data_IF_383326764264
#
_entry.id   IF_383326764264
#
_cell.length_a   1.000
_cell.length_b   1.000
_cell.length_c   1.000
_cell.angle_alpha   90.00
_cell.angle_beta   90.00
_cell.angle_gamma   90.00
#
_symmetry.space_group_name_H-M   'P 1'
#
loop_
_entity.id
_entity.type
_entity.pdbx_description
1 polymer ?
#
# COMPACT_ATOMS: atom_id res chain seq x y z
N UNK A 1 -4.57 16.03 -15.85
CA UNK A 1 -5.76 16.41 -15.10
C UNK A 1 -6.21 17.35 -15.86
N UNK A 2 -7.91 16.83 -16.39
CA UNK A 2 -8.46 18.11 -17.43
C UNK A 2 -9.83 18.02 -17.00
N UNK A 3 -10.60 18.80 -16.99
CA UNK A 3 -11.52 19.18 -17.43
C UNK A 3 -11.86 19.35 -19.42
N UNK A 4 -12.95 18.30 -19.87
CA UNK A 4 -12.82 18.55 -21.48
C UNK A 4 -14.69 19.63 -20.97
N UNK A 5 -14.72 20.50 -21.75
CA UNK A 5 -15.68 21.47 -21.95
C UNK A 5 -16.90 21.13 -23.38
N UNK A 6 -17.86 20.73 -23.68
CA UNK A 6 -18.52 20.45 -24.83
C UNK A 6 -19.53 21.93 -24.84
N UNK A 7 -19.02 22.60 -26.64
CA UNK A 7 -20.17 23.24 -27.00
C UNK A 7 -21.29 22.78 -27.66
N UNK A 8 -22.46 23.01 -27.40
CA UNK A 8 -23.69 22.84 -28.09
C UNK A 8 -24.25 24.15 -28.61
N UNK A 9 -24.63 23.80 -29.52
CA UNK A 9 -25.40 24.73 -30.47
C UNK A 9 -27.34 24.99 -29.44
N UNK A 10 -27.44 26.46 -29.78
CA UNK A 10 -28.80 26.51 -29.17
C UNK A 10 -30.11 26.11 -29.75
N UNK A 11 -31.36 26.01 -29.21
CA UNK A 11 -32.39 25.12 -29.46
C UNK A 11 -32.40 23.96 -30.09
N UNK A 12 -30.87 22.95 -30.00
CA UNK A 12 -31.13 21.59 -30.62
C UNK A 12 -31.08 20.61 -29.31
N UNK A 13 -31.69 19.05 -29.46
CA UNK A 13 -31.77 18.03 -27.85
C UNK A 13 -30.04 17.77 -27.99
N UNK A 14 -29.15 17.86 -29.00
CA UNK A 14 -27.94 17.77 -28.68
C UNK A 14 -27.39 16.84 -27.15
N UNK A 15 -27.18 18.99 -26.87
CA UNK A 15 -26.76 18.16 -24.79
C UNK A 15 -27.19 17.48 -24.56
N UNK A 16 -28.83 17.23 -24.14
CA UNK A 16 -29.30 16.48 -23.13
C UNK A 16 -28.71 14.75 -23.58
N UNK A 17 -29.22 14.39 -24.93
CA UNK A 17 -28.65 13.34 -25.27
C UNK A 17 -27.62 12.84 -24.91
N UNK A 18 -26.67 13.99 -25.48
CA UNK A 18 -25.10 13.42 -24.96
C UNK A 18 -25.05 13.43 -23.06
N UNK A 19 -25.28 14.24 -22.54
CA UNK A 19 -25.09 14.54 -21.34
C UNK A 19 -25.77 12.84 -20.46
N UNK A 20 -26.87 12.57 -20.80
CA UNK A 20 -27.87 11.32 -20.58
C UNK A 20 -26.86 10.34 -20.78
N UNK A 21 -26.41 10.26 -22.05
CA UNK A 21 -25.45 9.24 -22.51
C UNK A 21 -24.45 9.27 -21.78
N UNK A 22 -23.09 10.20 -21.81
CA UNK A 22 -22.18 10.43 -20.43
C UNK A 22 -22.82 9.44 -19.12
N UNK A 23 -23.67 10.55 -18.45
CA UNK A 23 -23.81 10.15 -17.41
C UNK A 23 -24.39 8.35 -16.61
N UNK A 24 -24.67 7.70 -17.82
CA UNK A 24 -25.14 6.16 -18.47
C UNK A 24 -23.80 5.46 -18.20
N UNK A 25 -22.95 5.91 -19.17
CA UNK A 25 -21.40 5.48 -19.46
C UNK A 25 -20.65 5.23 -18.18
N UNK A 26 -20.53 6.20 -17.52
CA UNK A 26 -19.25 6.65 -16.70
C UNK A 26 -19.99 6.40 -15.61
N UNK A 27 -20.99 6.27 -15.28
CA UNK A 27 -21.74 5.99 -13.92
C UNK A 27 -22.25 4.56 -14.19
N UNK A 28 -22.05 3.21 -14.40
CA UNK A 28 -22.86 1.88 -14.65
C UNK A 28 -23.58 2.02 -13.77
N UNK A 29 -24.43 1.29 -13.67
CA UNK A 29 -25.35 1.11 -12.18
C UNK A 29 -24.78 -0.46 -11.65
N UNK A 30 -24.98 -1.16 -12.21
CA UNK A 30 -23.98 -2.85 -12.23
C UNK A 30 -22.60 -2.97 -12.68
N UNK A 31 -21.97 -3.67 -11.78
CA UNK A 31 -20.40 -3.96 -11.63
C UNK A 31 -20.68 -4.93 -13.32
N UNK A 32 -21.28 -5.53 -13.54
CA UNK A 32 -21.63 -6.16 -15.12
C UNK A 32 -21.73 -5.33 -16.44
N UNK A 33 -22.11 -3.74 -16.14
CA UNK A 33 -21.61 -3.34 -17.00
C UNK A 33 -20.59 -2.66 -17.17
N UNK A 34 -19.59 -2.47 -15.98
CA UNK A 34 -18.28 -1.62 -16.35
C UNK A 34 -17.66 -2.14 -18.02
N UNK A 35 -17.30 -2.05 -18.83
CA UNK A 35 -16.51 -2.11 -19.43
C UNK A 35 -15.50 -3.06 -19.59
N UNK A 36 -14.96 -3.38 -18.73
CA UNK A 36 -14.30 -4.94 -18.22
C UNK A 36 -14.68 -6.06 -18.29
N UNK A 37 -16.29 -5.61 -18.76
CA UNK A 37 -16.94 -7.27 -18.46
C UNK A 37 -18.26 -7.39 -19.57
N UNK A 38 -18.24 -5.94 -20.52
CA UNK A 38 -18.58 -6.34 -21.28
C UNK A 38 -17.74 -5.96 -22.87
N UNK A 39 -16.38 -5.53 -22.75
CA UNK A 39 -15.53 -5.55 -23.69
C UNK A 39 -15.46 -7.02 -24.19
N UNK A 40 -15.08 -7.69 -25.55
CA UNK A 40 -15.07 -8.85 -26.42
C UNK A 40 -13.50 -9.65 -25.97
N UNK A 41 -13.98 -10.57 -26.28
CA UNK A 41 -12.75 -12.02 -25.65
C UNK A 41 -11.05 -10.68 -25.76
N UNK A 42 -10.40 -10.64 -24.64
CA UNK A 42 -8.89 -9.76 -24.26
C UNK A 42 -7.99 -11.46 -24.91
N UNK A 43 -7.10 -10.59 -26.23
CA UNK A 43 -5.98 -11.27 -27.17
C UNK A 43 -5.02 -11.23 -26.13
N UNK A 44 -5.14 -10.97 -24.76
CA UNK A 44 -4.09 -11.19 -23.86
C UNK A 44 -4.24 -12.16 -22.60
N UNK A 45 -3.68 -13.72 -23.23
CA UNK A 45 -3.96 -14.68 -22.02
C UNK A 45 -2.59 -14.44 -20.75
N UNK A 46 -3.42 -13.45 -19.66
CA UNK A 46 -2.56 -13.48 -18.38
C UNK A 46 -2.41 -14.72 -17.76
N UNK A 47 -1.49 -14.51 -17.29
CA UNK A 47 -0.58 -16.12 -16.77
C UNK A 47 -2.00 -15.88 -15.05
N UNK A 48 -2.40 -16.99 -14.50
CA UNK A 48 -2.92 -17.23 -13.45
C UNK A 48 -2.17 -16.49 -12.34
N UNK A 49 -3.16 -15.64 -11.33
CA UNK A 49 -2.80 -14.89 -10.56
C UNK A 49 -1.98 -15.72 -9.91
N UNK A 50 -3.00 -16.66 -9.32
CA UNK A 50 -2.58 -18.18 -8.32
C UNK A 50 -1.13 -18.24 -8.49
N UNK A 51 -0.78 -18.84 -9.87
CA UNK A 51 0.62 -19.52 -9.81
C UNK A 51 1.82 -18.18 -10.11
N UNK A 52 1.21 -17.16 -10.47
CA UNK A 52 2.42 -15.89 -10.26
C UNK A 52 2.87 -15.44 -9.03
N UNK A 53 1.54 -15.45 -8.03
CA UNK A 53 2.02 -15.37 -6.17
C UNK A 53 3.04 -16.85 -6.00
N UNK A 54 2.83 -18.01 -6.13
CA UNK A 54 3.38 -18.76 -6.10
C UNK A 54 4.98 -18.67 -6.36
N UNK A 55 5.19 -18.35 -7.70
CA UNK A 55 6.36 -18.50 -8.39
C UNK A 55 7.06 -17.49 -7.52
N UNK A 56 6.75 -16.06 -7.07
CA UNK A 56 7.18 -15.41 -6.63
C UNK A 56 7.42 -15.55 -5.04
N UNK A 57 6.50 -16.38 -4.21
CA UNK A 57 6.58 -17.30 -2.93
C UNK A 57 8.00 -17.84 -3.09
N UNK A 58 8.32 -18.64 -3.75
CA UNK A 58 9.07 -20.25 -4.47
C UNK A 58 10.76 -19.13 -4.10
N UNK A 59 10.66 -18.26 -5.18
CA UNK A 59 11.54 -17.46 -5.47
C UNK A 59 12.17 -16.79 -3.93
N UNK A 60 11.15 -15.92 -3.08
CA UNK A 60 11.57 -15.54 -2.20
C UNK A 60 11.85 -16.85 -0.88
N UNK A 61 11.83 -18.17 -0.90
CA UNK A 61 11.88 -19.05 -0.39
C UNK A 61 13.80 -19.63 -0.74
N UNK A 62 13.92 -19.10 -2.05
CA UNK A 62 15.12 -19.46 -2.31
C UNK A 62 14.70 -20.41 -3.32
N UNK A 63 13.76 -21.54 -3.49
CA UNK A 63 13.72 -22.57 -4.35
C UNK A 63 12.86 -21.96 -5.98
N UNK A 64 13.88 -20.63 -6.02
CA UNK A 64 13.10 -20.69 -7.54
C UNK A 64 13.28 -21.33 -8.53
N UNK A 65 13.38 -22.79 -8.20
CA UNK A 65 13.78 -23.97 -9.30
C UNK A 65 12.71 -24.87 -9.64
N UNK A 66 11.04 -24.29 -8.64
CA UNK A 66 10.04 -25.14 -8.21
C UNK A 66 8.78 -24.33 -9.22
N UNK A 67 8.54 -24.38 -10.12
CA UNK A 67 7.51 -24.10 -10.92
C UNK A 67 6.16 -23.81 -10.35
N UNK A 68 5.32 -23.26 -9.82
CA UNK A 68 3.85 -23.61 -9.68
C UNK A 68 3.23 -23.69 -10.67
N UNK A 69 2.10 -24.67 -9.91
CA UNK A 69 1.13 -24.82 -11.35
C UNK A 69 -0.43 -24.76 -10.82
N UNK A 70 -1.04 -25.09 -12.05
CA UNK A 70 -2.71 -24.98 -11.81
C UNK A 70 -3.17 -26.17 -10.92
N UNK A 71 -2.45 -27.64 -10.74
CA UNK A 71 -2.78 -28.63 -9.90
C UNK A 71 -2.47 -28.48 -8.82
N UNK A 72 -1.15 -27.99 -8.24
CA UNK A 72 -0.59 -27.21 -7.07
C UNK A 72 -1.73 -26.67 -6.24
N UNK A 73 -1.77 -25.29 -6.45
CA UNK A 73 -3.06 -24.36 -6.02
C UNK A 73 -4.35 -25.31 -5.86
N UNK A 74 -4.83 -26.29 -7.00
CA UNK A 74 -6.30 -26.85 -6.63
C UNK A 74 -5.92 -28.04 -5.67
N UNK A 75 -5.03 -28.64 -5.62
CA UNK A 75 -4.63 -29.65 -4.37
C UNK A 75 -3.89 -29.05 -3.18
N UNK A 76 -3.96 -27.98 -3.32
CA UNK A 76 -3.06 -27.40 -2.09
C UNK A 76 -1.36 -27.48 -1.70
N UNK A 77 -1.10 -28.29 -3.01
CA UNK A 77 0.18 -29.12 -2.28
C UNK A 77 0.94 -28.05 -1.91
N UNK A 78 0.82 -26.57 -2.27
CA UNK A 78 2.20 -25.37 -2.45
C UNK A 78 2.78 -25.26 -1.19
N UNK A 79 2.97 -25.83 -0.13
CA UNK A 79 3.10 -25.38 1.31
C UNK A 79 4.87 -25.42 1.47
N UNK A 80 5.43 -24.67 1.12
CA UNK A 80 6.87 -24.69 0.61
C UNK A 80 7.69 -24.15 2.08
N UNK A 81 8.95 -24.43 2.53
CA UNK A 81 9.60 -23.58 3.63
C UNK A 81 10.91 -23.86 3.05
N UNK A 82 11.27 -22.86 3.81
CA UNK A 82 13.06 -22.61 4.26
C UNK A 82 13.40 -22.65 5.52
N UNK A 83 14.45 -22.22 6.09
CA UNK A 83 14.71 -22.57 7.46
C UNK A 83 14.39 -21.59 8.62
N UNK A 84 13.83 -20.29 8.03
CA UNK A 84 12.87 -19.27 8.18
C UNK A 84 11.72 -18.87 8.42
N UNK A 85 11.29 -19.28 7.13
CA UNK A 85 9.54 -18.83 6.49
C UNK A 85 9.15 -20.19 5.90
N UNK A 86 7.93 -20.30 5.71
CA UNK A 86 6.71 -21.21 5.19
C UNK A 86 5.88 -20.52 4.41
N UNK A 87 5.50 -20.65 3.73
CA UNK A 87 4.11 -20.84 3.02
C UNK A 87 2.97 -21.38 3.72
N UNK A 88 1.84 -20.59 4.14
CA UNK A 88 0.75 -21.25 4.94
C UNK A 88 -0.50 -21.34 3.75
N UNK A 89 -1.28 -21.90 3.95
CA UNK A 89 -2.18 -22.30 3.13
C UNK A 89 -3.54 -22.06 3.63
N UNK A 90 -3.42 -21.40 5.30
CA UNK A 90 -4.24 -21.05 6.23
C UNK A 90 -5.65 -20.19 5.36
N UNK A 91 -5.36 -19.39 3.97
CA UNK A 91 -6.06 -18.09 3.91
C UNK A 91 -6.43 -18.72 2.55
N UNK A 92 -6.60 -20.13 2.16
CA UNK A 92 -6.69 -20.57 0.78
C UNK A 92 -8.27 -20.28 0.43
N UNK A 93 -9.21 -20.51 1.01
CA UNK A 93 -10.19 -19.78 0.74
C UNK A 93 -11.17 -18.49 1.50
N UNK A 94 -10.12 -17.87 1.72
CA UNK A 94 -9.73 -16.57 2.15
C UNK A 94 -10.98 -15.68 3.36
N UNK A 95 -11.04 -17.15 4.32
CA UNK A 95 -11.72 -16.89 5.69
C UNK A 95 -10.37 -16.06 6.60
N UNK A 96 -9.89 -16.56 7.12
CA UNK A 96 -8.75 -15.65 7.74
C UNK A 96 -8.93 -14.23 7.30
N UNK A 97 -8.45 -13.87 6.15
CA UNK A 97 -8.69 -12.37 5.98
C UNK A 97 -8.88 -12.66 4.03
N UNK A 98 -9.98 -11.86 3.54
CA UNK A 98 -10.92 -11.77 2.69
C UNK A 98 -10.20 -10.92 1.53
N UNK A 99 -8.85 -9.97 2.63
CA UNK A 99 -8.54 -9.02 1.36
C UNK A 99 -6.62 -9.38 1.49
N UNK A 100 -6.35 -10.07 1.79
CA UNK A 100 -5.34 -10.98 1.86
C UNK A 100 -5.30 -12.07 0.63
N UNK A 101 -3.79 -12.52 0.27
CA UNK A 101 -4.18 -13.35 -0.99
C UNK A 101 -3.94 -15.12 -0.03
N UNK A 102 -4.53 -15.80 -1.47
CA UNK A 102 -5.07 -17.27 -1.15
C UNK A 102 -3.74 -17.94 0.29
N UNK A 103 -2.27 -17.44 -0.34
CA UNK A 103 -1.51 -18.10 0.27
C UNK A 103 -0.74 -16.80 1.48
N UNK A 104 -0.05 -17.15 2.22
CA UNK A 104 0.82 -16.32 2.92
C UNK A 104 2.35 -16.61 3.71
N UNK A 105 2.92 -15.66 3.05
CA UNK A 105 4.77 -16.34 3.96
C UNK A 105 4.36 -15.76 5.28
N UNK A 106 4.73 -17.19 6.28
CA UNK A 106 4.44 -16.74 7.67
C UNK A 106 5.74 -16.64 8.35
N UNK A 107 6.41 -16.69 9.42
CA UNK A 107 7.49 -17.74 10.30
C UNK A 107 7.38 -18.86 10.21
N UNK A 108 8.32 -19.62 9.85
CA UNK A 108 8.00 -21.19 10.61
C UNK A 108 8.29 -21.95 11.37
N UNK A 109 8.35 -21.34 12.26
CA UNK A 109 8.39 -21.73 14.00
C UNK A 109 6.59 -21.32 14.63
N UNK A 110 5.67 -21.16 13.26
CA UNK A 110 4.40 -20.12 14.13
C UNK A 110 3.31 -21.17 13.32
N UNK A 111 2.62 -21.94 14.31
CA UNK A 111 1.90 -22.76 13.51
C UNK A 111 0.74 -21.99 12.72
N UNK A 112 -0.23 -22.73 12.10
CA UNK A 112 -1.31 -22.40 11.29
C UNK A 112 -2.79 -21.77 12.62
N UNK A 113 -2.73 -23.09 13.61
CA UNK A 113 -3.60 -22.28 14.80
C UNK A 113 -3.13 -21.10 15.35
N UNK A 114 -1.88 -20.73 15.08
CA UNK A 114 -1.23 -19.59 15.87
C UNK A 114 -1.26 -17.97 14.77
N UNK A 115 -1.31 -18.54 13.76
CA UNK A 115 -1.60 -17.34 12.32
C UNK A 115 -3.10 -17.25 12.65
N UNK A 116 -4.19 -17.82 12.89
CA UNK A 116 -5.00 -17.90 13.17
C UNK A 116 -5.72 -17.07 14.29
N UNK A 117 -5.29 -17.13 15.28
CA UNK A 117 -5.26 -17.15 16.40
C UNK A 117 -4.86 -14.89 16.65
N UNK A 118 -3.69 -15.25 16.20
CA UNK A 118 -2.90 -13.47 15.66
C UNK A 118 -4.34 -12.85 15.07
N UNK A 119 -4.71 -13.21 13.89
CA UNK A 119 -5.78 -12.77 12.68
C UNK A 119 -6.63 -12.15 14.08
N UNK A 120 -7.02 -12.17 14.54
CA UNK A 120 -8.53 -11.54 15.58
C UNK A 120 -7.98 -10.71 16.40
N UNK A 121 -6.66 -10.02 16.08
CA UNK A 121 -5.86 -9.06 16.51
C UNK A 121 -5.93 -7.92 16.04
N UNK A 122 -5.70 -8.10 14.39
CA UNK A 122 -5.40 -7.51 13.58
C UNK A 122 -6.38 -6.87 12.45
N UNK A 123 -6.35 -5.54 12.87
CA UNK A 123 -7.86 -4.98 11.62
C UNK A 123 -8.02 -5.31 10.79
N UNK A 124 -9.54 -5.97 10.39
CA UNK A 124 -9.74 -6.60 9.13
C UNK A 124 -9.21 -8.24 9.20
N UNK A 125 -8.34 -8.74 10.10
CA UNK A 125 -7.29 -9.50 10.37
C UNK A 125 -6.45 -9.80 8.70
N UNK A 126 -5.66 -8.41 8.90
CA UNK A 126 -4.28 -8.74 8.27
C UNK A 126 -3.55 -8.68 9.08
N UNK A 127 -2.88 -9.61 9.29
CA UNK A 127 -2.06 -10.26 9.99
C UNK A 127 -0.52 -9.95 9.51
N UNK A 128 0.30 -10.03 10.18
CA UNK A 128 2.00 -9.58 9.77
C UNK A 128 2.78 -10.82 8.84
N UNK A 129 2.33 -10.29 7.69
CA UNK A 129 3.46 -11.57 6.46
C UNK A 129 4.33 -10.79 5.69
N UNK A 130 5.22 -11.66 5.03
CA UNK A 130 6.26 -11.39 4.63
C UNK A 130 6.03 -10.86 3.51
N UNK A 131 6.52 -10.03 2.76
CA UNK A 131 6.19 -9.04 1.45
C UNK A 131 7.81 -9.62 0.84
N UNK A 132 8.53 -9.42 1.15
CA UNK A 132 9.91 -9.48 0.88
C UNK A 132 10.87 -10.25 1.62
N UNK A 133 11.62 -10.70 1.07
CA UNK A 133 13.36 -11.30 1.91
C UNK A 133 14.47 -10.93 0.74
N UNK A 134 15.58 -10.36 2.00
CA UNK A 134 16.93 -10.24 1.36
C UNK A 134 17.19 -11.58 1.16
N UNK A 135 17.77 -11.64 0.01
CA UNK A 135 18.62 -13.07 -0.48
C UNK A 135 20.27 -12.96 0.36
N UNK A 136 20.97 -12.86 0.81
CA UNK A 136 21.90 -12.64 1.44
C UNK A 136 21.89 -12.87 3.20
N UNK A 137 20.83 -11.81 3.71
CA UNK A 137 21.11 -11.58 4.95
C UNK A 137 19.77 -12.30 5.44
N UNK A 138 18.56 -12.77 5.26
CA UNK A 138 17.37 -13.16 5.06
C UNK A 138 16.41 -11.71 5.89
N UNK A 139 17.07 -10.81 6.17
CA UNK A 139 16.27 -10.10 6.52
C UNK A 139 15.22 -9.79 5.63
N UNK A 140 13.65 -9.17 6.13
CA UNK A 140 12.70 -9.15 5.90
C UNK A 140 11.85 -8.01 5.74
N UNK A 141 11.08 -7.38 4.56
CA UNK A 141 9.68 -6.34 4.68
C UNK A 141 8.67 -6.94 4.97
N UNK A 142 8.06 -6.96 6.23
CA UNK A 142 6.38 -7.84 6.82
C UNK A 142 5.69 -6.33 6.40
N UNK A 143 4.08 -6.65 6.29
CA UNK A 143 3.18 -6.02 6.11
C UNK A 143 2.31 -6.25 6.87
N UNK A 144 1.32 -5.44 7.53
CA UNK A 144 0.44 -6.12 8.34
C UNK A 144 -1.02 -4.65 8.28
N UNK A 145 -2.41 -4.95 9.25
CA UNK A 145 -2.74 -3.59 9.81
C UNK A 145 -2.66 -3.61 10.94
N UNK A 146 -2.99 -2.35 12.01
CA UNK A 146 -2.59 -2.16 12.92
C UNK A 146 -3.31 -3.28 13.94
N UNK A 147 -2.74 -3.12 15.03
CA UNK A 147 -3.26 -3.38 16.20
C UNK A 147 -4.40 -3.58 16.86
N UNK A 148 -5.54 -4.45 17.30
CA UNK A 148 -6.63 -3.90 18.22
C UNK A 148 -6.69 -3.65 19.23
N UNK A 149 -5.76 -3.10 20.19
CA UNK A 149 -5.43 -2.99 21.33
C UNK A 149 -6.22 -1.91 21.94
N UNK A 150 -8.01 -1.90 21.67
CA UNK A 150 -8.82 -1.37 22.55
C UNK A 150 -8.65 0.07 22.83
N UNK A 151 -9.95 0.52 23.23
CA UNK A 151 -9.81 1.94 23.83
C UNK A 151 -9.23 2.51 24.78
N UNK A 152 -8.84 1.62 25.56
CA UNK A 152 -8.14 1.59 27.00
C UNK A 152 -6.60 1.33 26.39
N UNK A 153 -6.26 0.80 25.23
CA UNK A 153 -4.67 1.32 24.86
C UNK A 153 -3.78 -0.60 25.25
N UNK A 154 -4.76 -1.36 26.60
CA UNK A 154 -4.17 -2.42 26.94
C UNK A 154 -4.69 -3.64 26.55
N UNK A 155 -5.26 -4.03 25.69
CA UNK A 155 -5.60 -5.70 24.78
C UNK A 155 -4.07 -5.60 24.12
N UNK A 156 -4.08 -6.65 24.68
CA UNK A 156 -2.89 -8.06 23.74
C UNK A 156 -3.03 -9.07 23.51
N UNK A 157 -2.14 -9.45 22.45
CA UNK A 157 -2.50 -10.83 22.07
C UNK A 157 -1.28 -11.45 21.92
N UNK A 158 -0.96 -12.62 23.02
CA UNK A 158 0.17 -13.11 23.05
C UNK A 158 0.42 -14.18 21.63
N UNK A 159 -0.32 -14.67 20.98
CA UNK A 159 0.20 -14.93 19.63
C UNK A 159 0.14 -13.79 18.42
N UNK A 160 -0.35 -12.86 18.64
CA UNK A 160 0.41 -11.38 17.64
C UNK A 160 1.83 -10.66 18.56
N UNK A 161 2.30 -10.81 19.60
CA UNK A 161 3.51 -10.49 19.97
C UNK A 161 4.30 -12.15 19.63
N UNK A 162 4.07 -12.96 19.67
CA UNK A 162 4.73 -14.52 19.12
C UNK A 162 4.84 -14.11 17.97
N UNK A 163 4.31 -14.04 16.59
CA UNK A 163 4.44 -13.86 15.71
C UNK A 163 5.37 -12.75 15.14
N UNK A 164 5.13 -11.47 15.75
CA UNK A 164 5.87 -10.02 15.01
C UNK A 164 7.29 -10.75 15.77
N UNK A 165 7.34 -11.43 16.91
CA UNK A 165 8.74 -11.97 17.37
C UNK A 165 9.69 -12.60 16.51
N UNK A 166 8.89 -13.47 15.86
CA UNK A 166 9.04 -14.48 14.83
C UNK A 166 10.17 -13.80 14.47
N UNK A 167 9.60 -12.55 13.48
CA UNK A 167 10.05 -12.14 12.43
C UNK A 167 11.68 -11.32 13.12
N UNK A 168 12.02 -11.42 13.95
CA UNK A 168 13.56 -11.22 15.04
C UNK A 168 14.53 -12.38 14.78
N UNK A 169 14.50 -12.80 13.61
CA UNK A 169 15.21 -14.25 12.91
C UNK A 169 17.14 -14.13 13.70
N UNK A 170 17.43 -15.29 13.41
CA UNK A 170 18.72 -15.51 14.26
C UNK A 170 19.76 -14.50 13.01
N UNK A 171 20.93 -13.44 13.31
CA UNK A 171 21.90 -13.36 12.53
C UNK A 171 22.79 -14.71 11.75
N UNK A 172 22.82 -14.04 10.29
CA UNK A 172 23.71 -15.13 9.78
C UNK A 172 25.08 -15.02 10.44
N UNK A 173 25.58 -14.16 11.27
CA UNK A 173 27.22 -13.51 11.64
C UNK A 173 27.50 -14.78 12.78
N UNK A 174 26.85 -15.80 13.28
CA UNK A 174 27.33 -17.06 14.23
C UNK A 174 27.42 -16.27 15.64
N UNK A 175 26.94 -15.08 15.91
CA UNK A 175 27.14 -15.32 17.51
C UNK A 175 25.83 -15.04 17.97
N UNK A 176 24.64 -16.19 17.35
CA UNK A 176 23.75 -16.53 17.75
C UNK A 176 22.64 -14.78 18.73
N UNK A 177 23.43 -13.71 17.89
CA UNK A 177 22.40 -12.50 17.89
C UNK A 177 21.27 -12.40 17.26
N UNK A 178 20.13 -11.58 17.79
CA UNK A 178 18.56 -11.51 17.24
C UNK A 178 18.91 -10.57 16.29
N UNK A 179 18.09 -10.45 15.30
CA UNK A 179 18.53 -9.20 14.67
C UNK A 179 17.55 -8.21 14.70
N UNK A 180 17.45 -7.19 14.48
CA UNK A 180 16.45 -6.01 14.92
C UNK A 180 15.35 -6.13 14.21
N UNK A 181 14.31 -5.78 15.11
CA UNK A 181 13.08 -5.47 14.18
C UNK A 181 12.56 -3.97 14.61
N UNK A 182 12.24 -3.56 13.29
CA UNK A 182 11.49 -2.33 13.03
C UNK A 182 10.06 -2.27 12.79
N UNK A 183 8.95 -2.06 13.98
CA UNK A 183 7.65 -1.95 13.53
C UNK A 183 7.61 -0.42 12.78
N UNK A 184 6.51 0.11 11.75
CA UNK A 184 7.20 0.92 10.97
C UNK A 184 5.69 1.44 10.69
N UNK A 185 4.83 1.91 11.52
CA UNK A 185 3.64 2.75 11.36
C UNK A 185 3.74 4.04 10.53
N UNK A 186 3.43 3.95 9.14
CA UNK A 186 2.87 4.76 8.32
C UNK A 186 2.45 6.14 9.03
N UNK A 187 1.39 6.02 9.99
CA UNK A 187 0.47 7.47 10.03
C UNK A 187 1.52 8.41 10.66
N UNK A 188 1.30 9.49 11.13
CA UNK A 188 1.58 10.54 12.21
C UNK A 188 0.72 10.07 13.06
N UNK A 189 1.98 10.25 14.34
CA UNK A 189 1.64 9.62 15.94
C UNK A 189 0.26 10.44 16.41
N UNK A 190 -0.18 11.11 16.32
CA UNK A 190 -1.43 11.68 16.23
C UNK A 190 -2.61 11.10 16.21
N UNK A 191 -2.48 10.24 14.95
CA UNK A 191 -3.35 9.36 13.91
C UNK A 191 -3.57 8.30 14.44
N UNK A 192 -2.39 7.82 14.98
CA UNK A 192 -2.09 6.11 15.24
C UNK A 192 -2.95 6.14 16.75
N UNK A 193 -2.66 7.52 17.81
CA UNK A 193 -3.33 7.89 19.13
C UNK A 193 -4.57 7.57 18.47
N UNK A 194 -5.18 8.90 17.98
CA UNK A 194 -7.00 9.00 17.44
C UNK A 194 -7.27 7.23 17.07
N UNK A 195 -6.71 6.77 16.15
CA UNK A 195 -6.89 5.20 15.84
C UNK A 195 -7.04 4.01 17.25
N UNK A 196 -6.23 4.79 18.36
CA UNK A 196 -6.50 4.10 19.62
C UNK A 196 -7.61 3.87 20.38
N UNK A 197 -8.01 5.59 20.41
CA UNK A 197 -9.35 5.90 20.46
C UNK A 197 -10.50 4.99 20.52
N UNK A 198 -10.33 4.86 18.95
CA UNK A 198 -11.23 4.03 18.41
C UNK A 198 -11.02 2.29 18.46
N UNK A 199 -10.33 1.76 19.26
CA UNK A 199 -10.08 0.45 19.00
C UNK A 199 -8.65 -0.22 18.85
N UNK A 200 -8.34 0.54 17.71
CA UNK A 200 -7.03 0.25 17.07
C UNK A 200 -5.59 0.61 17.91
N UNK A 201 -4.91 1.28 17.05
CA UNK A 201 -3.54 1.60 17.77
C UNK A 201 -2.06 1.01 17.01
N UNK A 202 -0.87 1.51 18.00
CA UNK A 202 0.28 0.36 17.51
C UNK A 202 0.83 -0.20 18.57
N UNK A 203 1.57 -0.90 18.20
CA UNK A 203 2.59 -1.58 18.72
C UNK A 203 3.29 -0.69 19.88
N UNK A 204 3.01 -1.08 21.43
CA UNK A 204 4.50 -0.82 22.42
C UNK A 204 5.67 -1.65 22.69
N UNK A 205 6.68 -0.96 23.01
CA UNK A 205 7.91 -1.53 23.15
C UNK A 205 7.48 -2.17 24.44
N UNK A 206 6.94 -2.04 25.40
CA UNK A 206 6.78 -2.88 26.60
C UNK A 206 6.10 -4.22 26.30
N UNK A 207 5.50 -4.58 25.45
CA UNK A 207 5.07 -6.01 25.13
C UNK A 207 5.53 -6.39 23.58
N UNK A 208 5.84 -5.15 22.86
CA UNK A 208 6.67 -5.97 21.44
C UNK A 208 8.25 -5.82 21.60
N UNK A 209 8.93 -7.04 22.50
CA UNK A 209 9.87 -6.56 22.73
C UNK A 209 10.92 -6.91 21.46
N UNK A 210 12.59 -6.40 21.59
CA UNK A 210 13.54 -6.02 20.93
C UNK A 210 13.07 -5.37 19.34
N UNK A 211 11.87 -5.20 19.47
CA UNK A 211 11.09 -3.69 18.31
C UNK A 211 11.08 -2.53 18.45
N UNK A 212 11.50 -1.92 17.92
CA UNK A 212 11.43 0.22 18.01
C UNK A 212 10.32 0.45 16.72
N UNK A 213 9.57 1.09 17.20
CA UNK A 213 8.16 1.65 17.02
C UNK A 213 8.80 2.78 15.81
N UNK A 214 8.14 2.95 15.16
CA UNK A 214 8.87 4.22 14.17
C UNK A 214 7.52 5.27 13.31
N UNK A 215 7.19 6.04 13.76
CA UNK A 215 6.43 6.73 12.87
C UNK A 215 6.82 7.44 11.54
N UNK A 216 6.23 7.53 10.19
CA UNK A 216 6.73 8.10 9.16
C UNK A 216 6.30 9.31 8.82
N UNK A 217 4.77 9.71 9.11
CA UNK A 217 3.85 10.99 9.46
C UNK A 217 3.51 10.96 7.97
N UNK A 218 3.16 10.06 7.64
CA UNK A 218 2.50 9.94 6.07
C UNK A 218 0.59 10.12 6.20
N UNK A 219 0.40 11.04 5.68
CA UNK A 219 -1.54 11.62 6.10
C UNK A 219 -2.29 10.58 5.46
N UNK A 220 -3.35 10.49 5.94
CA UNK A 220 -4.39 9.60 5.84
C UNK A 220 -5.12 10.22 3.92
N UNK A 221 -5.63 9.11 3.62
CA UNK A 221 -6.29 9.35 1.73
C UNK A 221 -7.20 10.76 1.90
N UNK A 222 -7.81 11.68 2.95
CA UNK A 222 -8.13 12.60 2.70
C UNK A 222 -7.18 13.80 2.67
N UNK A 223 -6.17 13.91 3.39
CA UNK A 223 -5.31 14.87 3.35
C UNK A 223 -4.47 14.83 1.68
N UNK A 224 -4.24 13.21 1.32
CA UNK A 224 -3.89 13.50 0.06
C UNK A 224 -4.89 13.68 -1.26
N UNK A 225 -6.18 13.02 -1.06
CA UNK A 225 -7.19 13.80 -2.01
C UNK A 225 -7.23 15.24 -2.02
N UNK A 226 -7.02 16.46 -1.06
CA UNK A 226 -7.12 17.44 -0.63
C UNK A 226 -6.03 18.23 -1.57
N UNK A 227 -5.27 17.69 -1.17
CA UNK A 227 -3.70 17.67 -1.78
C UNK A 227 -3.22 17.66 -3.11
N UNK A 228 -4.21 16.33 -3.74
CA UNK A 228 -4.21 16.16 -4.91
C UNK A 228 -5.36 17.26 -5.81
N UNK A 229 -6.44 17.73 -5.21
CA UNK A 229 -7.12 18.87 -5.36
C UNK A 229 -6.30 20.54 -5.79
N UNK A 230 -5.80 20.55 -4.95
CA UNK A 230 -4.99 21.78 -4.38
C UNK A 230 -3.37 22.26 -5.79
N UNK A 231 -3.47 20.52 -6.02
CA UNK A 231 -2.29 20.77 -7.26
C UNK A 231 -3.15 20.72 -8.64
N UNK A 232 -4.05 19.74 -8.61
CA UNK A 232 -4.67 20.13 -10.03
C UNK A 232 -5.47 21.60 -10.10
N UNK A 233 -5.46 22.11 -9.49
CA UNK A 233 -6.28 23.45 -9.32
C UNK A 233 -5.28 24.55 -9.75
N UNK A 234 -3.70 24.05 -9.55
CA UNK A 234 -2.67 24.95 -9.66
C UNK A 234 -2.08 24.60 -10.88
N UNK A 235 -2.57 23.45 -11.87
CA UNK A 235 -1.97 22.75 -12.97
C UNK A 235 -2.76 23.49 -13.65
N UNK A 236 -4.62 23.70 -13.55
CA UNK A 236 -5.43 24.34 -14.57
C UNK A 236 -4.93 25.85 -14.81
N UNK A 237 -4.37 26.15 -13.55
CA UNK A 237 -4.18 27.87 -13.73
C UNK A 237 -2.42 28.39 -14.07
N UNK A 238 -1.92 27.26 -13.76
CA UNK A 238 -0.22 28.03 -14.42
C UNK A 238 0.24 26.58 -15.28
N UNK A 239 -0.32 25.75 -15.85
CA UNK A 239 -0.01 24.52 -16.27
C UNK A 239 0.08 25.17 -18.02
N UNK A 240 0.51 24.01 -19.05
CA UNK A 240 1.03 24.26 -20.17
C UNK A 240 -0.20 24.49 -20.96
N UNK A 241 -1.51 23.81 -19.94
CA UNK A 241 -2.98 23.87 -21.16
C UNK A 241 -3.70 23.38 -19.91
N UNK A 242 -4.66 24.88 -20.11
CA UNK A 242 -5.55 25.28 -18.64
C UNK A 242 -6.84 24.41 -19.84
N UNK A 243 -7.71 23.98 -19.19
CA UNK A 243 -8.82 23.64 -18.90
C UNK A 243 -10.11 24.50 -19.96
N UNK A 244 -10.11 25.65 -19.66
CA UNK A 244 -10.48 26.64 -19.94
C UNK A 244 -10.35 27.15 -21.68
N UNK A 245 -9.03 26.88 -21.48
CA UNK A 245 -8.30 26.91 -23.27
C UNK A 245 -8.47 28.48 -23.14
N UNK A 246 -8.20 29.34 -21.93
CA UNK A 246 -7.82 30.61 -21.79
C UNK A 246 -7.38 31.19 -20.47
N UNK A 247 -7.02 30.80 -19.22
CA UNK A 247 -6.22 30.98 -18.55
C UNK A 247 -4.83 30.49 -17.82
N UNK A 248 -4.26 29.94 -19.13
CA UNK A 248 -2.87 29.88 -18.73
C UNK A 248 -2.18 30.96 -18.85
N UNK A 249 -1.36 31.30 -18.02
CA UNK A 249 -0.10 32.46 -17.75
C UNK A 249 0.70 32.23 -18.67
N UNK A 250 0.87 30.95 -19.12
CA UNK A 250 2.41 30.53 -19.48
C UNK A 250 1.65 30.78 -21.29
N UNK A 251 0.87 31.81 -21.72
CA UNK A 251 0.51 31.67 -22.72
C UNK A 251 1.05 31.88 -23.88
N UNK A 252 2.30 32.89 -23.94
CA UNK A 252 3.08 33.60 -24.70
C UNK A 252 4.60 32.28 -25.04
N UNK A 253 3.82 31.42 -25.76
CA UNK A 253 4.84 30.32 -26.80
C UNK A 253 6.57 30.72 -26.45
N UNK A 254 6.81 30.23 -25.19
CA UNK A 254 8.09 30.00 -24.87
C UNK A 254 8.35 28.98 -23.52
N UNK A 255 8.80 27.79 -24.20
CA UNK A 255 9.43 26.44 -22.88
C UNK A 255 10.24 26.73 -22.69
N UNK A 256 10.32 28.19 -21.66
CA UNK A 256 10.83 28.99 -20.96
C UNK A 256 10.35 29.02 -19.35
N UNK A 257 10.16 28.72 -18.44
CA UNK A 257 10.35 28.22 -16.96
C UNK A 257 10.49 29.93 -16.21
N UNK A 258 10.72 30.91 -17.33
CA UNK A 258 10.89 32.23 -16.88
C UNK A 258 11.01 33.55 -17.88
N UNK A 259 9.73 33.33 -18.42
CA UNK A 259 8.74 34.38 -19.20
C UNK A 259 7.65 35.61 -18.60
N UNK A 260 7.43 35.05 -17.21
CA UNK A 260 7.02 35.83 -15.91
C UNK A 260 7.59 36.88 -15.19
N UNK A 261 7.18 37.59 -14.75
CA UNK A 261 7.76 38.73 -13.58
C UNK A 261 8.13 37.86 -12.32
N UNK A 262 9.50 38.30 -11.49
CA UNK A 262 9.60 37.68 -10.51
C UNK A 262 8.54 37.55 -9.40
N UNK A 263 7.52 38.30 -9.30
CA UNK A 263 6.15 37.92 -8.99
C UNK A 263 5.51 37.06 -9.12
N UNK A 264 5.32 36.57 -10.42
CA UNK A 264 4.65 35.66 -11.13
C UNK A 264 5.01 34.64 -10.54
N UNK A 265 6.37 34.27 -10.45
CA UNK A 265 7.27 33.05 -10.68
C UNK A 265 7.41 32.83 -8.77
N UNK A 266 7.45 33.92 -8.09
CA UNK A 266 7.21 33.36 -6.32
C UNK A 266 5.57 33.14 -6.03
N UNK A 267 4.54 33.83 -7.13
CA UNK A 267 3.57 33.45 -6.42
C UNK A 267 2.88 31.94 -6.85
N UNK A 268 3.88 31.38 -8.16
CA UNK A 268 3.58 30.15 -8.69
C UNK A 268 4.00 29.12 -7.73
N UNK A 269 5.42 29.58 -7.36
CA UNK A 269 5.98 28.20 -6.45
C UNK A 269 5.51 28.26 -4.98
N UNK A 270 4.58 29.56 -4.19
CA UNK A 270 3.74 29.69 -3.50
C UNK A 270 2.80 29.05 -3.33
N UNK A 271 2.23 28.92 -4.13
CA UNK A 271 0.59 28.15 -5.00
C UNK A 271 1.03 26.08 -4.73
N UNK A 272 2.17 26.17 -5.66
CA UNK A 272 2.42 24.80 -5.53
C UNK A 272 3.07 24.12 -4.14
N UNK A 273 3.58 25.32 -3.49
CA UNK A 273 4.19 24.64 -2.03
C UNK A 273 2.86 24.45 -1.73
N UNK A 274 1.54 25.64 -1.38
CA UNK A 274 0.69 25.85 -0.65
C UNK A 274 -0.56 24.19 -1.11
N UNK A 275 -0.33 23.50 -2.09
CA UNK A 275 -0.53 21.87 -2.80
C UNK A 275 -0.16 20.94 -1.67
N UNK A 276 1.17 20.85 -1.46
CA UNK A 276 1.20 20.57 0.03
C UNK A 276 1.66 18.70 -0.66
N UNK A 277 1.84 18.53 -2.33
CA UNK A 277 1.52 17.67 -2.90
C UNK A 277 2.95 16.78 -3.08
N UNK A 278 3.79 17.53 -3.12
CA UNK A 278 5.73 16.93 -3.27
C UNK A 278 5.66 17.11 -1.60
N UNK A 279 5.12 17.59 -0.54
CA UNK A 279 5.92 17.22 1.08
C UNK A 279 5.19 16.34 0.95
N UNK A 280 4.02 15.37 0.32
CA UNK A 280 3.73 14.08 0.89
C UNK A 280 3.97 13.40 -0.01
N UNK A 281 4.89 13.62 -1.09
CA UNK A 281 5.55 12.78 -2.28
C UNK A 281 6.72 12.67 -1.78
N UNK A 282 7.55 13.71 -0.86
CA UNK A 282 8.77 13.50 0.02
C UNK A 282 8.54 12.66 1.13
N UNK A 283 7.08 12.49 1.82
CA UNK A 283 7.17 12.12 3.17
C UNK A 283 7.32 10.26 2.93
N UNK A 284 6.40 10.10 1.75
CA UNK A 284 6.31 8.62 1.16
C UNK A 284 7.75 8.02 0.71
N UNK A 285 8.39 9.02 0.04
CA UNK A 285 9.77 8.34 -0.56
C UNK A 285 10.85 8.03 0.76
N UNK A 286 10.61 9.24 1.52
CA UNK A 286 11.76 8.91 2.81
C UNK A 286 11.45 7.98 3.69
N UNK A 287 9.85 7.43 3.66
CA UNK A 287 9.61 6.07 4.73
C UNK A 287 10.53 4.96 3.56
N UNK A 288 10.00 5.35 2.65
CA UNK A 288 10.08 4.08 1.75
C UNK A 288 11.82 3.70 1.88
N UNK A 289 12.53 4.49 1.81
CA UNK A 289 14.32 4.78 1.80
C UNK A 289 14.70 4.46 3.20
N UNK A 290 14.36 4.85 3.95
CA UNK A 290 14.09 4.50 5.44
C UNK A 290 14.06 2.60 5.92
N UNK A 291 13.09 2.24 5.26
CA UNK A 291 13.11 0.88 5.41
C UNK A 291 14.02 0.44 4.44
N UNK A 292 14.49 0.86 3.36
CA UNK A 292 15.23 0.15 2.23
C UNK A 292 16.46 0.00 3.17
N UNK A 293 17.00 1.46 3.71
CA UNK A 293 18.43 1.14 4.42
C UNK A 293 18.74 0.84 5.72
N UNK A 294 17.68 0.72 6.37
CA UNK A 294 17.62 -0.58 7.68
C UNK A 294 17.68 -2.22 6.76
N UNK A 295 16.98 -2.23 6.21
CA UNK A 295 16.99 -3.78 5.17
C UNK A 295 18.68 -4.29 4.63
N UNK A 296 18.63 -3.37 3.96
CA UNK A 296 19.93 -3.34 2.93
C UNK A 296 21.17 -2.71 3.80
N UNK A 297 21.45 -1.91 5.07
CA UNK A 297 23.17 -2.00 5.45
C UNK A 297 22.68 -2.47 7.03
N UNK A 298 21.14 -2.13 7.48
CA UNK A 298 21.67 -2.83 8.98
C UNK A 298 21.28 -4.24 9.32
N UNK A 299 20.56 -5.02 8.01
CA UNK A 299 19.96 -6.22 8.02
C UNK A 299 19.44 -5.81 8.36
N UNK A 300 18.15 -5.12 9.41
CA UNK A 300 17.34 -5.42 10.16
C UNK A 300 16.29 -5.97 8.85
N UNK A 301 15.03 -6.38 10.14
CA UNK A 301 14.05 -6.38 9.51
C UNK A 301 12.78 -5.50 9.99
N UNK A 302 12.20 -5.35 8.82
CA UNK A 302 10.90 -4.20 9.35
C UNK A 302 9.39 -4.75 8.80
N UNK A 303 8.71 -4.56 9.99
CA UNK A 303 7.23 -4.78 9.44
C UNK A 303 6.26 -3.37 9.48
N UNK A 304 5.48 -3.47 8.11
CA UNK A 304 5.38 -1.66 8.09
C UNK A 304 3.53 -2.25 8.40
N UNK A 305 3.00 -1.12 8.79
CA UNK A 305 1.29 -1.12 8.92
C UNK A 305 1.12 0.40 8.64
N UNK A 306 -0.44 0.64 8.66
CA UNK A 306 -0.95 2.11 8.68
C UNK A 306 -2.80 1.01 9.18
N UNK A 307 -3.69 2.20 9.59
CA UNK A 307 -4.67 1.73 9.85
C UNK A 307 -5.32 0.66 9.31
N UNK A 308 -4.96 0.88 8.02
CA UNK A 308 -5.96 -0.37 6.76
C UNK A 308 -4.60 -0.34 5.63
N UNK A 309 -3.50 -1.25 5.60
CA UNK A 309 -2.25 -1.28 5.16
C UNK A 309 -3.34 -1.68 3.81
N UNK A 310 -3.90 -0.63 2.14
CA UNK A 310 -4.38 -0.49 1.26
C UNK A 310 -2.88 -0.90 -0.20
N UNK A 311 -2.89 -2.60 -0.54
CA UNK A 311 -1.99 -2.52 -1.25
C UNK A 311 -2.79 -4.45 -1.77
#
# INVERSE_FOLDING_TARGET
MRIIVFGFRPRTKQRRVIFDALLRCAKPARIWDLYAFTCGPSKFSKPNSKVRLLNEYFRLLGKGSHCASVSMVEEGSFTLSNDLWRISNTNSNYTVCSSYPFALIVPKSISDEEVIQASTFRARCRIPVVSWCHPGTGAVLGRSAQPLVGLMMNMRSNADEKLVASLCTQLVDGKGSRRKLYIADARPRKNALANGAMGGGSESSSNYFHSEIVFFGIDNIHAMRESFARLRDYLDTHGAASSDGMSSFLRHGGSTWGGGNLSSMSASVSTLGDSGWLIHVQSVLAGSAWIAARIALESASVLVHCRLVLF
#
